data_IF_590532080905
#
_entry.id   IF_590532080905
#
_cell.length_a   1.000
_cell.length_b   1.000
_cell.length_c   1.000
_cell.angle_alpha   90.00
_cell.angle_beta   90.00
_cell.angle_gamma   90.00
#
_symmetry.space_group_name_H-M   'P 1'
#
loop_
_entity.id
_entity.type
_entity.pdbx_description
1 polymer ?
#
# COMPACT_ATOMS: atom_id res chain seq x y z
N UNK A 1 1.85 8.16 -6.31
CA UNK A 1 3.15 8.14 -7.89
C UNK A 1 2.53 7.38 -8.88
N UNK A 2 3.22 7.63 -9.86
CA UNK A 2 2.46 7.04 -11.03
C UNK A 2 3.78 6.50 -11.52
N UNK A 3 3.96 5.31 -11.79
CA UNK A 3 5.34 4.10 -12.22
C UNK A 3 4.95 3.56 -13.19
N UNK A 4 5.09 3.29 -14.62
CA UNK A 4 4.80 2.35 -15.62
C UNK A 4 3.55 2.39 -15.79
N UNK A 5 2.78 3.58 -15.87
CA UNK A 5 1.33 3.58 -15.97
C UNK A 5 0.40 2.95 -14.86
N UNK A 6 1.22 2.46 -13.87
CA UNK A 6 0.56 2.50 -12.30
C UNK A 6 0.29 3.43 -11.46
N UNK A 7 -0.56 3.76 -10.49
CA UNK A 7 -0.73 4.57 -9.43
C UNK A 7 0.02 3.61 -8.27
N UNK A 8 0.95 3.97 -7.60
CA UNK A 8 1.70 2.92 -6.70
C UNK A 8 1.85 4.07 -5.36
N UNK A 9 2.56 3.38 -4.21
CA UNK A 9 2.81 4.16 -2.76
C UNK A 9 3.69 3.01 -2.51
N UNK A 10 4.22 4.19 -1.51
CA UNK A 10 5.39 2.85 -0.64
C UNK A 10 5.23 2.97 0.70
N UNK A 11 5.49 2.30 1.49
CA UNK A 11 5.10 2.35 2.95
C UNK A 11 6.66 1.92 4.02
N UNK A 12 7.19 2.33 4.46
CA UNK A 12 7.98 2.39 5.65
C UNK A 12 7.95 1.47 6.71
N UNK A 13 8.43 0.66 7.39
CA UNK A 13 8.26 -0.27 8.44
C UNK A 13 9.83 -0.86 9.06
N UNK A 14 10.13 0.04 10.05
CA UNK A 14 11.56 0.14 10.57
C UNK A 14 12.43 0.36 9.46
N UNK A 15 13.74 -0.64 9.13
CA UNK A 15 14.26 -0.39 7.95
C UNK A 15 14.10 -0.86 6.28
N UNK A 16 13.05 -1.28 6.45
CA UNK A 16 12.16 -2.02 5.13
C UNK A 16 11.04 -0.85 4.82
N UNK A 17 11.08 -0.96 3.24
CA UNK A 17 10.24 -0.81 2.44
C UNK A 17 8.88 -1.88 1.57
N UNK A 18 7.54 -1.10 1.58
CA UNK A 18 6.91 -2.20 0.69
C UNK A 18 6.12 -1.03 0.10
N UNK A 19 5.89 -1.33 -1.30
CA UNK A 19 5.45 -1.51 -2.58
C UNK A 19 4.14 -1.46 -2.79
N UNK A 20 3.12 -0.88 -3.38
CA UNK A 20 1.61 -1.50 -3.82
C UNK A 20 1.45 -0.44 -4.40
N UNK A 21 0.36 -1.00 -5.75
CA UNK A 21 -0.98 -0.68 -6.23
C UNK A 21 -1.38 -0.08 -5.69
N UNK A 22 -2.01 1.30 -6.08
CA UNK A 22 -2.71 2.17 -5.43
C UNK A 22 -4.61 1.59 -5.80
N UNK A 23 -4.29 0.55 -5.37
CA UNK A 23 -5.92 -0.45 -5.89
C UNK A 23 -6.91 -1.45 -5.20
N UNK A 24 -7.45 -0.83 -4.01
CA UNK A 24 -7.90 -1.51 -3.31
C UNK A 24 -8.65 -3.28 -3.87
N UNK A 25 -8.37 -4.47 -3.42
CA UNK A 25 -8.89 -5.36 -4.27
C UNK A 25 -10.23 -5.51 -4.20
N UNK A 26 -11.05 -4.96 -2.90
CA UNK A 26 -12.58 -4.67 -2.86
C UNK A 26 -13.52 -4.20 -4.11
N UNK A 27 -12.98 -3.39 -4.55
CA UNK A 27 -13.97 -2.43 -5.77
C UNK A 27 -12.89 -1.39 -6.91
N UNK A 28 -11.37 -2.15 -6.83
CA UNK A 28 -10.62 -1.32 -7.69
C UNK A 28 -10.46 -0.03 -7.10
N UNK A 29 -10.77 0.96 -6.59
CA UNK A 29 -11.05 2.24 -5.98
C UNK A 29 -9.24 2.39 -5.33
N UNK A 30 -8.82 3.71 -5.90
CA UNK A 30 -7.25 3.74 -4.87
C UNK A 30 -8.19 4.06 -3.63
N UNK A 31 -6.93 3.69 -2.54
CA UNK A 31 -6.96 3.70 -1.19
C UNK A 31 -6.91 4.87 -0.45
N UNK A 32 -6.47 5.96 -1.13
CA UNK A 32 -6.36 7.45 -0.37
C UNK A 32 -7.48 7.83 -0.90
N UNK A 33 -7.89 9.26 -0.24
CA UNK A 33 -8.35 10.28 -0.31
C UNK A 33 -7.54 11.63 -0.61
N UNK A 34 -6.67 11.84 0.23
CA UNK A 34 -5.64 12.86 0.23
C UNK A 34 -4.32 12.15 -0.42
N UNK A 35 -3.38 12.51 -0.80
CA UNK A 35 -2.13 12.22 -0.81
C UNK A 35 -1.76 11.80 -0.23
N UNK A 36 -0.58 10.73 0.01
CA UNK A 36 0.19 10.26 0.96
C UNK A 36 -0.27 9.74 2.51
N UNK A 37 -1.49 9.73 2.19
CA UNK A 37 -2.17 9.45 3.40
C UNK A 37 -2.90 8.00 3.11
N UNK A 38 -1.96 6.74 3.75
CA UNK A 38 -2.36 5.34 3.20
C UNK A 38 -2.50 4.46 4.68
N UNK A 39 -1.52 5.38 5.78
CA UNK A 39 -1.86 4.28 7.26
C UNK A 39 -3.02 5.18 7.94
N UNK A 40 -3.53 3.86 9.20
CA UNK A 40 -4.09 4.45 10.02
C UNK A 40 -3.61 5.53 11.02
N UNK A 41 -4.39 5.83 11.82
CA UNK A 41 -4.15 6.79 12.78
C UNK A 41 -3.00 6.41 13.85
N UNK A 42 -2.59 4.88 14.03
CA UNK A 42 -1.76 4.54 14.93
C UNK A 42 -0.34 3.98 14.08
N UNK A 43 -0.45 4.15 12.85
CA UNK A 43 0.40 3.92 11.48
C UNK A 43 1.23 2.38 11.92
N UNK A 44 0.41 1.32 12.01
CA UNK A 44 0.63 -0.02 11.97
C UNK A 44 -0.22 -0.84 11.00
N UNK A 45 -1.03 -0.02 10.24
CA UNK A 45 -1.84 -0.56 9.53
C UNK A 45 -2.12 -0.15 7.91
N UNK A 46 -2.12 -0.49 6.30
CA UNK A 46 -2.29 0.03 5.75
C UNK A 46 -3.69 0.35 5.60
N UNK A 47 -3.99 1.26 5.52
CA UNK A 47 -6.06 2.07 5.44
C UNK A 47 -6.11 2.55 4.30
N UNK A 48 -7.71 1.66 3.39
CA UNK A 48 -8.57 2.08 2.58
C UNK A 48 -9.40 2.70 3.27
N UNK A 49 -9.05 4.65 3.15
CA UNK A 49 -10.13 5.38 3.52
C UNK A 49 -11.82 5.52 2.70
N UNK A 50 -12.39 4.48 1.43
CA UNK A 50 -12.73 4.23 0.99
C UNK A 50 -14.38 3.93 2.15
N UNK A 51 -13.49 2.64 2.75
CA UNK A 51 -14.88 1.22 3.47
C UNK A 51 -13.87 1.43 4.46
N UNK A 52 -12.64 1.84 5.19
CA UNK A 52 -11.96 1.38 5.73
C UNK A 52 -11.68 -0.44 6.07
N UNK A 53 -10.51 -1.04 5.36
CA UNK A 53 -10.14 -1.95 4.98
C UNK A 53 -8.83 -1.72 5.40
N UNK A 54 -8.70 -2.53 6.57
CA UNK A 54 -7.27 -2.30 6.93
C UNK A 54 -6.50 -3.77 6.27
N UNK A 55 -5.37 -3.57 5.77
CA UNK A 55 -4.06 -4.00 5.43
C UNK A 55 -2.92 -4.68 6.08
N UNK A 56 -2.18 -5.32 6.27
CA UNK A 56 -1.04 -5.22 6.45
C UNK A 56 0.47 -4.87 5.72
N UNK A 57 1.20 -4.43 6.41
CA UNK A 57 2.10 -3.39 5.72
C UNK A 57 2.62 -4.38 4.78
N UNK A 58 3.32 -5.46 5.42
CA UNK A 58 4.66 -6.24 5.29
C UNK A 58 4.19 -7.29 3.20
N UNK A 59 3.11 -7.65 3.41
CA UNK A 59 2.29 -8.43 2.47
C UNK A 59 1.42 -8.01 2.01
N UNK A 60 0.26 -7.16 2.39
CA UNK A 60 -0.57 -6.25 2.12
C UNK A 60 -1.83 -7.22 2.16
N UNK A 61 -2.07 -7.95 3.01
CA UNK A 61 -3.10 -8.74 3.22
C UNK A 61 -4.20 -8.04 4.50
N UNK A 62 -5.61 -8.29 3.39
CA UNK A 62 -6.51 -7.29 4.21
C UNK A 62 -6.98 -8.17 5.37
N UNK A 63 -6.69 -7.62 6.59
CA UNK A 63 -6.75 -8.44 8.08
C UNK A 63 -8.40 -7.86 9.12
N UNK A 64 -8.90 -6.77 7.86
CA UNK A 64 -10.23 -5.99 8.37
C UNK A 64 -10.84 -5.39 7.14
N UNK A 65 -12.71 -5.74 7.41
CA UNK A 65 -13.14 -5.18 6.05
C UNK A 65 -13.75 -6.25 5.09
N UNK A 66 -14.43 -4.74 4.01
CA UNK A 66 -15.44 -5.68 2.82
C UNK A 66 -14.09 -6.41 2.21
N UNK A 67 -12.88 -6.71 1.73
CA UNK A 67 -11.91 -7.52 1.50
C UNK A 67 -11.06 -8.36 2.30
N UNK A 68 -11.50 -8.89 3.19
CA UNK A 68 -10.99 -9.64 4.43
C UNK A 68 -10.49 -10.81 3.59
N UNK A 69 -8.94 -11.20 3.73
CA UNK A 69 -8.49 -12.57 2.93
C UNK A 69 -7.73 -12.07 1.67
N UNK A 70 -8.52 -10.68 1.09
CA UNK A 70 -7.66 -10.79 -0.18
C UNK A 70 -5.91 -9.84 0.00
N UNK A 71 -5.44 -9.39 -0.57
CA UNK A 71 -4.35 -8.71 -0.52
C UNK A 71 -3.95 -7.85 -2.01
N UNK A 72 -3.81 -6.70 -1.05
CA UNK A 72 -2.66 -5.28 -2.21
C UNK A 72 -2.13 -6.50 -3.69
N UNK A 73 -2.08 -5.64 -4.40
CA UNK A 73 -0.94 -6.16 -5.65
C UNK A 73 0.54 -5.33 -5.11
N UNK A 74 1.23 -6.05 -4.91
CA UNK A 74 2.80 -5.98 -4.57
C UNK A 74 3.04 -5.08 -5.97
N UNK A 75 4.35 -3.91 -5.50
CA UNK A 75 4.83 -3.12 -6.44
C UNK A 75 6.20 -2.98 -6.01
N UNK A 76 7.47 -4.28 -6.85
CA UNK A 76 8.40 -4.73 -6.00
C UNK A 76 9.31 -3.40 -5.93
N UNK A 77 10.17 -2.77 -4.35
CA UNK A 77 10.24 -2.13 -4.27
C UNK A 77 11.89 -1.97 -3.48
N UNK A 78 13.24 -1.67 -3.48
CA UNK A 78 14.49 -1.81 -2.57
C UNK A 78 14.88 -0.29 -2.72
N UNK A 79 15.70 -0.55 -1.36
CA UNK A 79 16.49 1.03 -1.46
C UNK A 79 17.52 0.82 -2.23
N UNK A 80 18.49 1.31 -3.03
CA UNK A 80 19.48 1.77 -3.60
C UNK A 80 19.73 3.20 -3.59
N UNK A 81 21.32 2.85 -2.93
CA UNK A 81 21.87 4.30 -2.40
C UNK A 81 20.95 5.57 -2.11
N UNK A 82 20.13 5.09 -0.79
CA UNK A 82 19.28 6.22 -0.20
C UNK A 82 18.44 6.32 -0.55
N UNK A 83 17.56 5.81 -1.96
CA UNK A 83 16.64 6.03 -2.49
C UNK A 83 15.40 5.03 -2.70
N UNK A 84 14.58 5.19 -3.06
CA UNK A 84 13.33 3.76 -2.89
C UNK A 84 13.17 3.94 -4.60
N UNK A 85 13.54 2.92 -4.87
CA UNK A 85 14.06 2.49 -6.50
C UNK A 85 12.51 1.14 -7.01
N UNK A 86 12.02 0.95 -7.58
CA UNK A 86 11.71 -0.27 -8.22
C UNK A 86 12.46 -1.24 -8.54
N UNK A 87 12.20 -2.80 -7.97
CA UNK A 87 13.14 -3.86 -8.24
C UNK A 87 12.81 -4.13 -9.44
N UNK A 88 13.68 -4.30 -10.41
CA UNK A 88 13.77 -4.54 -11.82
C UNK A 88 13.43 -6.20 -11.97
#
# INVERSE_FOLDING_TARGET
MVVDGKRVFVVRKGGQVFGYVNSCPHVGAPLNLEDDRFLDLFQTSILCANHFALFEIEDGRCVRGPCLGRSLEPFPVEIRDGLVVPKA
#
